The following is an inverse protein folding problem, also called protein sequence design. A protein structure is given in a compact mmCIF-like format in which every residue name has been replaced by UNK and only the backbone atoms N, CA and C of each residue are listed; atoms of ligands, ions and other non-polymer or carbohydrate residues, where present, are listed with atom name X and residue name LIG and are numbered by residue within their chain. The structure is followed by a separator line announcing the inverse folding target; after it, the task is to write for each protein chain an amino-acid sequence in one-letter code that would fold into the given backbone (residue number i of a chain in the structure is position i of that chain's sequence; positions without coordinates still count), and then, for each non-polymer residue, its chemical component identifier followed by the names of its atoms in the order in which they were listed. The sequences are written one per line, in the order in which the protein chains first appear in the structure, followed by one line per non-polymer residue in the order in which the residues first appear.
data_IF_635594951080
#
_entry.id   IF_635594951080
#
_cell.length_a   1.000
_cell.length_b   1.000
_cell.length_c   1.000
_cell.angle_alpha   90.00
_cell.angle_beta   90.00
_cell.angle_gamma   90.00
#
_symmetry.space_group_name_H-M   'P 1'
#
loop_
_entity.id
_entity.type
_entity.pdbx_description
1 polymer ?
#
# COMPACT_ATOMS: atom_id res chain seq x y z
N UNK A 1 -35.16 -2.17 39.19
CA UNK A 1 -33.80 -3.39 38.81
C UNK A 1 -32.93 -2.63 37.41
N UNK A 2 -32.39 -2.00 38.15
CA UNK A 2 -31.07 -1.86 36.97
C UNK A 2 -29.95 -2.65 36.52
N UNK A 3 -30.58 -2.73 34.92
CA UNK A 3 -30.10 -3.55 34.52
C UNK A 3 -29.15 -2.68 33.33
N UNK A 4 -27.19 -2.81 34.61
CA UNK A 4 -26.17 -2.26 33.68
C UNK A 4 -25.90 -3.04 32.22
N UNK A 5 -26.77 -2.94 31.31
CA UNK A 5 -26.36 -2.60 30.14
C UNK A 5 -24.37 -2.99 29.89
N UNK A 6 -23.66 -3.65 29.74
CA UNK A 6 -22.45 -3.81 29.71
C UNK A 6 -22.44 -3.42 28.38
N UNK A 7 -22.25 -1.98 27.97
CA UNK A 7 -21.43 -1.42 26.94
C UNK A 7 -20.29 -2.05 26.35
N UNK A 8 -19.87 -3.01 26.72
CA UNK A 8 -18.72 -3.77 25.83
C UNK A 8 -18.42 -2.96 24.76
N UNK A 9 -17.85 -1.73 24.92
CA UNK A 9 -17.24 -0.90 23.93
C UNK A 9 -16.84 -1.76 22.12
N UNK A 10 -18.18 -1.82 21.63
CA UNK A 10 -17.55 -1.87 20.17
C UNK A 10 -17.23 -1.28 19.63
N UNK A 11 -15.78 -1.05 19.19
CA UNK A 11 -14.79 -0.05 18.69
C UNK A 11 -14.72 -0.99 17.12
N UNK A 12 -15.90 -1.40 16.51
CA UNK A 12 -15.24 -3.06 15.91
C UNK A 12 -15.33 -2.55 14.15
N UNK A 13 -15.25 -2.51 13.35
CA UNK A 13 -15.10 -2.83 11.90
C UNK A 13 -14.28 -1.52 11.28
N UNK A 14 -14.14 -0.68 11.41
CA UNK A 14 -14.04 0.45 11.04
C UNK A 14 -12.35 0.66 10.97
N UNK A 15 -11.60 0.62 11.93
CA UNK A 15 -10.13 0.77 12.58
C UNK A 15 -9.89 -0.43 11.84
N UNK A 16 -10.16 -1.94 11.88
CA UNK A 16 -9.70 -3.12 10.96
C UNK A 16 -9.75 -2.56 9.62
N UNK A 17 -10.76 -2.09 9.02
CA UNK A 17 -10.80 -1.65 7.11
C UNK A 17 -9.43 -0.43 7.12
N UNK A 18 -9.44 0.13 7.66
CA UNK A 18 -8.38 1.76 7.91
C UNK A 18 -6.32 0.69 8.09
N UNK A 19 -6.69 -0.30 8.71
CA UNK A 19 -5.51 -0.98 9.15
C UNK A 19 -5.35 -1.82 8.01
N UNK A 20 -6.29 -2.64 7.46
CA UNK A 20 -6.12 -3.85 6.20
C UNK A 20 -5.83 -2.87 5.06
N UNK A 21 -6.61 -1.92 5.01
CA UNK A 21 -6.36 -0.97 3.84
C UNK A 21 -5.03 -0.60 3.62
N UNK A 22 -4.16 -0.14 4.51
CA UNK A 22 -3.09 0.90 4.43
C UNK A 22 -2.26 -0.45 4.28
N UNK A 23 -2.23 -1.48 5.07
CA UNK A 23 -1.20 -3.00 5.10
C UNK A 23 -1.29 -2.84 3.47
N UNK A 24 -2.56 -3.22 2.82
CA UNK A 24 -2.35 -3.68 1.60
C UNK A 24 -1.81 -2.97 0.79
N UNK A 25 -2.52 -1.51 0.83
CA UNK A 25 -1.61 -0.41 -0.09
C UNK A 25 0.03 -0.47 -0.34
N UNK A 26 0.46 -0.25 1.10
CA UNK A 26 1.34 -0.65 1.77
C UNK A 26 2.24 -1.87 1.33
N UNK A 27 1.85 -2.93 1.37
CA UNK A 27 2.35 -4.31 0.53
C UNK A 27 2.62 -4.17 -0.77
N UNK A 28 1.52 -3.79 -2.00
CA UNK A 28 1.35 -3.71 -2.72
C UNK A 28 2.61 -3.01 -3.27
N UNK A 29 2.80 -1.74 -2.45
CA UNK A 29 4.01 -0.53 -3.07
C UNK A 29 5.29 -0.94 -2.57
N UNK A 30 4.94 -2.12 -1.86
CA UNK A 30 6.76 -2.75 -1.81
C UNK A 30 6.94 -3.93 -2.71
N UNK A 31 5.73 -4.59 -3.07
CA UNK A 31 6.16 -5.40 -4.29
C UNK A 31 6.26 -5.02 -5.12
N UNK A 32 5.71 -4.38 -5.60
CA UNK A 32 6.06 -3.42 -7.02
C UNK A 32 7.59 -2.63 -7.01
N UNK A 33 7.89 -2.26 -5.65
CA UNK A 33 9.36 -1.53 -5.60
C UNK A 33 10.19 -2.90 -5.92
N UNK A 34 9.95 -4.13 -5.35
CA UNK A 34 11.00 -5.14 -5.22
C UNK A 34 11.10 -5.59 -6.76
N UNK A 35 9.80 -5.77 -7.85
CA UNK A 35 10.00 -5.87 -8.64
C UNK A 35 10.44 -5.19 -9.98
N UNK A 36 10.50 -3.72 -9.26
CA UNK A 36 11.09 -2.59 -10.24
C UNK A 36 12.59 -2.80 -10.13
N UNK A 37 12.98 -2.76 -8.57
CA UNK A 37 14.53 -3.06 -8.54
C UNK A 37 15.20 -4.49 -8.79
N UNK A 38 14.42 -5.39 -8.75
CA UNK A 38 15.35 -7.00 -8.70
C UNK A 38 15.01 -7.02 -10.94
N UNK A 39 14.14 -6.19 -11.40
CA UNK A 39 14.11 -5.94 -12.62
C UNK A 39 15.19 -5.25 -13.51
N UNK A 40 15.71 -4.35 -13.04
CA UNK A 40 17.32 -3.21 -13.28
C UNK A 40 18.20 -4.33 -12.58
N UNK A 41 18.31 -4.94 -11.67
CA UNK A 41 19.27 -5.75 -11.13
C UNK A 41 19.55 -7.05 -12.02
N UNK A 42 18.63 -7.48 -12.74
CA UNK A 42 18.18 -8.78 -13.55
C UNK A 42 18.90 -7.88 -14.97
N UNK A 43 18.55 -6.99 -15.83
CA UNK A 43 19.09 -6.60 -16.64
C UNK A 43 20.86 -5.45 -16.70
N UNK A 44 20.66 -5.08 -15.27
CA UNK A 44 22.07 -4.64 -15.15
C UNK A 44 21.85 -3.11 -15.59
N UNK A 45 20.67 -2.47 -15.70
CA UNK A 45 20.31 -1.18 -16.37
C UNK A 45 19.78 0.01 -15.08
N UNK A 46 19.87 1.05 -15.57
CA UNK A 46 19.63 2.52 -14.15
C UNK A 46 17.69 2.57 -14.43
N UNK A 47 17.41 3.63 -13.35
CA UNK A 47 16.42 3.84 -12.97
C UNK A 47 15.48 4.59 -14.66
N UNK A 48 16.46 5.23 -15.84
CA UNK A 48 16.28 6.09 -16.74
C UNK A 48 16.06 5.15 -17.93
N UNK A 49 16.52 4.24 -17.97
CA UNK A 49 16.36 2.94 -19.04
C UNK A 49 15.33 2.72 -18.77
N UNK A 50 14.85 1.78 -17.25
CA UNK A 50 13.55 1.37 -17.33
C UNK A 50 12.46 1.81 -18.39
N UNK A 51 12.09 3.15 -17.99
CA UNK A 51 11.28 3.77 -18.47
C UNK A 51 10.83 4.15 -20.12
N UNK A 52 11.99 3.18 -20.66
CA UNK A 52 12.05 3.44 -22.04
C UNK A 52 11.06 2.59 -23.09
N UNK A 53 9.93 1.55 -22.31
CA UNK A 53 9.36 0.69 -22.51
C UNK A 53 10.12 -0.77 -23.06
N UNK A 54 11.10 -0.61 -23.15
CA UNK A 54 12.11 -2.03 -23.04
C UNK A 54 12.31 -2.82 -21.97
N UNK A 55 11.41 -2.48 -20.93
CA UNK A 55 11.54 -3.22 -19.77
C UNK A 55 10.27 -3.36 -19.07
N UNK A 56 8.89 -3.72 -19.85
CA UNK A 56 7.50 -3.83 -19.49
C UNK A 56 7.51 -4.81 -18.20
N UNK A 57 6.24 -4.00 -17.47
CA UNK A 57 6.31 -4.72 -16.10
C UNK A 57 5.39 -5.85 -16.25
N UNK A 58 4.56 -6.19 -17.54
CA UNK A 58 3.80 -6.83 -17.97
C UNK A 58 4.84 -8.30 -18.18
N UNK A 59 5.68 -8.27 -18.69
CA UNK A 59 6.94 -9.53 -19.08
C UNK A 59 7.32 -9.98 -17.64
N UNK A 60 7.35 -9.17 -16.44
CA UNK A 60 7.03 -10.00 -15.46
C UNK A 60 6.34 -11.17 -14.73
N UNK A 61 4.65 -11.13 -15.40
CA UNK A 61 3.78 -11.96 -15.33
C UNK A 61 4.07 -13.39 -16.07
N UNK A 62 4.45 -14.62 -15.26
CA UNK A 62 4.71 -15.91 -15.40
C UNK A 62 3.83 -16.26 -16.34
N UNK A 63 4.15 -17.00 -17.16
CA UNK A 63 3.14 -17.25 -18.42
C UNK A 63 2.48 -16.23 -18.86
N UNK A 64 2.84 -15.18 -19.17
CA UNK A 64 2.15 -14.17 -19.58
C UNK A 64 0.59 -13.84 -19.16
N UNK A 65 0.00 -12.67 -20.43
CA UNK A 65 -1.03 -12.14 -19.76
C UNK A 65 -2.28 -13.09 -20.60
N UNK A 66 -2.63 -13.46 -19.36
CA UNK A 66 -4.36 -14.07 -19.95
C UNK A 66 -5.28 -14.25 -18.55
N UNK A 67 -6.89 -13.65 -18.96
CA UNK A 67 -7.73 -14.05 -18.17
C UNK A 67 -7.92 -15.34 -17.36
N UNK A 68 -7.22 -16.37 -18.47
CA UNK A 68 -7.13 -17.50 -17.45
C UNK A 68 -5.39 -17.87 -16.31
N UNK A 69 -4.98 -16.79 -16.35
CA UNK A 69 -3.47 -16.84 -15.54
C UNK A 69 -3.55 -15.99 -14.12
N UNK A 70 -3.78 -17.04 -13.25
CA UNK A 70 -3.94 -16.46 -11.82
C UNK A 70 -2.79 -15.10 -11.45
N UNK A 71 -1.39 -15.49 -12.29
CA UNK A 71 -0.86 -14.16 -12.03
C UNK A 71 -1.03 -13.00 -12.90
N UNK A 72 -1.90 -12.75 -14.05
CA UNK A 72 -2.34 -11.59 -14.12
C UNK A 72 -3.40 -11.09 -13.89
N UNK A 73 -4.30 -11.91 -12.92
CA UNK A 73 -4.85 -11.20 -12.10
C UNK A 73 -4.70 -10.76 -10.45
N UNK A 74 -2.96 -11.45 -10.25
CA UNK A 74 -2.28 -10.38 -8.79
C UNK A 74 -1.78 -9.30 -9.22
N UNK A 75 -1.59 -9.60 -10.91
CA UNK A 75 -0.68 -8.26 -11.26
C UNK A 75 -1.47 -7.20 -11.71
N UNK A 76 -3.18 -7.43 -11.75
CA UNK A 76 -4.29 -6.62 -11.97
C UNK A 76 -3.98 -5.68 -10.45
N UNK A 77 -4.80 -6.99 -9.50
CA UNK A 77 -4.74 -6.33 -8.15
C UNK A 77 -3.86 -5.21 -7.52
N UNK A 78 -2.36 -6.20 -7.68
CA UNK A 78 -1.21 -5.09 -7.55
C UNK A 78 -1.15 -3.57 -8.06
N UNK A 79 -1.69 -3.68 -9.23
CA UNK A 79 -2.17 -2.45 -9.98
C UNK A 79 -2.65 -1.70 -9.61
N UNK A 80 -4.26 -2.44 -8.90
CA UNK A 80 -5.71 -1.54 -8.90
C UNK A 80 -4.60 -1.20 -6.62
N UNK A 81 -4.13 -1.88 -6.34
CA UNK A 81 -3.63 -1.54 -5.25
C UNK A 81 -2.36 -0.23 -5.08
N UNK A 82 -1.47 -0.38 -6.20
CA UNK A 82 -0.72 0.65 -5.93
C UNK A 82 -1.00 2.28 -6.56
N UNK A 83 -1.90 1.79 -7.49
CA UNK A 83 -3.20 3.35 -8.00
C UNK A 83 -4.17 3.94 -6.78
N UNK A 84 -4.74 2.52 -6.19
CA UNK A 84 -5.10 3.14 -4.78
C UNK A 84 -4.75 3.77 -4.15
N UNK A 85 -3.20 3.19 -3.88
CA UNK A 85 -2.09 3.94 -2.64
C UNK A 85 -1.74 5.34 -2.95
N UNK A 86 -1.75 5.98 -4.23
CA UNK A 86 -1.47 7.34 -4.70
C UNK A 86 -2.68 8.58 -3.96
N UNK A 87 -4.27 7.86 -4.04
CA UNK A 87 -4.92 8.95 -3.98
C UNK A 87 -5.68 8.83 -2.62
N UNK A 88 -5.72 7.30 -2.25
CA UNK A 88 -6.04 7.00 -0.83
C UNK A 88 -5.40 6.79 0.07
N UNK A 89 -4.09 6.61 0.31
CA UNK A 89 -2.73 6.67 1.44
C UNK A 89 -2.97 7.92 2.13
N UNK A 90 -3.07 9.05 1.27
CA UNK A 90 -2.92 10.14 2.36
C UNK A 90 -3.63 10.40 3.38
N UNK A 91 -5.20 10.26 2.62
CA UNK A 91 -6.61 10.18 3.03
C UNK A 91 -6.40 9.19 4.30
N UNK A 92 -6.46 8.17 3.97
CA UNK A 92 -6.11 7.29 5.18
C UNK A 92 -5.38 7.44 6.38
N UNK A 93 -4.36 8.00 6.11
CA UNK A 93 -3.08 8.20 6.67
C UNK A 93 -3.46 9.41 7.73
N UNK A 94 -4.17 10.55 7.26
CA UNK A 94 -4.92 12.02 8.35
C UNK A 94 -6.09 11.43 9.00
N UNK A 95 -6.84 10.34 7.92
CA UNK A 95 -7.71 10.08 9.10
C UNK A 95 -6.98 9.10 10.48
N UNK A 96 -5.96 8.05 10.15
CA UNK A 96 -5.15 7.26 11.02
C UNK A 96 -4.70 8.23 12.31
N UNK A 97 -4.16 9.55 11.86
CA UNK A 97 -3.87 10.68 12.87
C UNK A 97 -4.94 11.20 13.37
N UNK A 98 -6.22 11.32 13.62
CA UNK A 98 -7.68 11.76 13.84
C UNK A 98 -7.49 10.53 14.93
N UNK A 99 -7.16 9.27 14.31
CA UNK A 99 -7.62 8.10 15.78
C UNK A 99 -6.66 7.85 16.85
N UNK A 100 -5.60 8.01 15.92
CA UNK A 100 -4.39 8.80 17.56
C UNK A 100 -4.45 9.27 18.17
N UNK A 101 -5.16 10.63 17.83
CA UNK A 101 -5.23 11.80 18.86
C UNK A 101 -6.62 11.11 19.50
N UNK A 102 -7.58 11.21 19.04
CA UNK A 102 -8.73 11.28 20.04
C UNK A 102 -9.18 10.12 20.39
N UNK A 103 -8.60 8.71 19.91
CA UNK A 103 -8.99 7.56 20.44
C UNK A 103 -8.02 6.87 21.53
N UNK A 104 -6.77 7.29 21.58
CA UNK A 104 -5.68 7.21 22.29
C UNK A 104 -6.40 6.02 23.70
N UNK A 105 -6.98 6.85 24.58
CA UNK A 105 -7.27 6.24 25.82
C UNK A 105 -8.21 4.79 25.19
N UNK A 106 -8.84 4.28 24.38
CA UNK A 106 -9.83 3.28 23.98
C UNK A 106 -9.25 2.45 23.44
N UNK A 107 -8.00 2.58 22.85
CA UNK A 107 -7.00 1.75 22.27
C UNK A 107 -5.85 1.00 23.36
N UNK A 108 -5.61 -0.27 22.81
CA UNK A 108 -4.62 -1.02 23.33
C UNK A 108 -3.19 -0.45 22.97
N UNK A 109 -2.27 -0.42 23.66
CA UNK A 109 -0.90 -0.16 22.99
C UNK A 109 -0.42 -0.41 22.13
N UNK A 110 -0.61 -2.02 21.99
CA UNK A 110 -0.44 -2.79 20.77
C UNK A 110 -0.72 -2.41 19.26
N UNK A 111 -2.40 -1.96 19.36
CA UNK A 111 -2.85 -1.50 18.29
C UNK A 111 -2.64 0.13 17.65
N UNK A 112 -2.48 0.72 19.08
CA UNK A 112 -2.16 2.18 18.61
C UNK A 112 -0.42 2.14 18.15
N UNK A 113 0.45 1.32 19.00
CA UNK A 113 1.43 1.01 17.94
C UNK A 113 1.50 0.47 16.61
N UNK A 114 0.84 -0.21 16.24
CA UNK A 114 0.52 -1.04 14.90
C UNK A 114 0.09 0.45 13.83
N UNK A 115 -1.05 0.96 14.61
CA UNK A 115 -1.25 2.45 13.59
C UNK A 115 -0.11 3.52 13.42
N UNK A 116 0.39 3.61 14.37
CA UNK A 116 0.77 4.62 14.37
C UNK A 116 2.19 4.29 13.36
N UNK A 117 2.91 2.86 13.67
CA UNK A 117 4.20 2.98 12.39
C UNK A 117 3.39 2.75 10.76
N UNK A 118 2.28 2.28 10.79
CA UNK A 118 1.49 2.35 9.65
C UNK A 118 1.12 3.15 8.94
N UNK A 119 0.71 4.28 9.54
CA UNK A 119 0.62 5.87 9.53
C UNK A 119 2.02 6.60 8.78
N UNK A 120 2.76 6.01 9.57
CA UNK A 120 4.13 6.78 9.30
C UNK A 120 4.71 5.73 8.29
N UNK A 121 4.60 4.71 7.93
CA UNK A 121 5.39 3.81 6.23
C UNK A 121 4.47 4.46 5.30
N UNK A 122 2.99 4.64 5.17
CA UNK A 122 2.40 5.27 4.77
C UNK A 122 2.68 6.55 4.44
N UNK A 123 3.07 7.20 5.15
CA UNK A 123 3.65 8.57 4.64
C UNK A 123 4.60 8.83 4.23
N UNK A 124 5.69 8.49 4.52
CA UNK A 124 7.31 8.11 4.01
C UNK A 124 7.13 7.55 2.70
N UNK A 125 6.18 6.82 2.49
CA UNK A 125 6.19 6.17 0.60
C UNK A 125 5.16 6.92 -0.03
N UNK A 126 4.45 7.93 0.41
CA UNK A 126 3.62 8.77 0.05
C UNK A 126 4.60 10.14 -0.64
N UNK A 127 5.68 10.53 0.36
CA UNK A 127 6.94 10.88 0.45
C UNK A 127 7.53 10.89 -0.72
N UNK A 128 8.06 9.58 -0.63
CA UNK A 128 9.29 9.05 -1.47
C UNK A 128 8.33 8.82 -3.22
N UNK A 129 7.29 8.51 -2.95
CA UNK A 129 6.51 8.57 -4.53
C UNK A 129 6.61 9.90 -4.99
N UNK A 130 6.82 10.98 -4.60
CA UNK A 130 6.79 12.54 -5.20
C UNK A 130 8.48 12.81 -5.42
N UNK A 131 9.30 11.77 -4.99
CA UNK A 131 10.30 11.91 -5.06
C UNK A 131 10.93 11.90 -6.62
N UNK A 132 11.98 12.04 -7.72
CA UNK A 132 12.53 11.72 -8.60
C UNK A 132 12.04 10.15 -9.05
N UNK A 133 12.76 9.56 -8.17
CA UNK A 133 13.35 8.10 -8.30
C UNK A 133 11.55 7.60 -8.05
N UNK A 134 10.75 8.09 -7.37
CA UNK A 134 9.39 7.47 -6.93
C UNK A 134 8.55 7.29 -7.92
N UNK A 135 8.80 9.10 -9.19
CA UNK A 135 7.88 9.20 -10.29
C UNK A 135 8.78 8.27 -11.22
N UNK A 136 9.95 7.75 -10.95
CA UNK A 136 10.49 6.70 -12.40
C UNK A 136 9.36 5.40 -12.22
N UNK A 137 9.59 4.96 -11.15
CA UNK A 137 8.78 4.05 -10.63
C UNK A 137 7.74 3.90 -10.80
N UNK A 138 7.27 4.90 -10.79
CA UNK A 138 5.40 4.95 -10.58
C UNK A 138 5.07 5.10 -12.70
N UNK A 139 5.88 5.69 -13.27
CA UNK A 139 6.17 5.51 -15.01
C UNK A 139 6.06 4.44 -15.71
N UNK A 140 6.77 3.87 -14.72
CA UNK A 140 7.42 2.34 -15.08
C UNK A 140 6.51 1.44 -15.18
N UNK A 141 5.57 1.16 -13.66
CA UNK A 141 4.51 0.95 -13.39
C UNK A 141 3.52 0.28 -14.21
N UNK A 142 3.16 2.24 -14.58
CA UNK A 142 1.94 2.37 -15.12
C UNK A 142 2.54 2.41 -17.11
N UNK A 143 3.42 2.13 -17.60
CA UNK A 143 3.89 1.63 -18.56
C UNK A 143 2.99 0.22 -19.34
#
# INVERSE_FOLDING_TARGET
MSSTVHAGADRPPLLRTVLVGQLAMLGATVVVTALWLGRMAAAGVGPGEMTTGAYDPKDMVPYGLSGTNAFTWLYGLLMLLFLAGLAVAPLLAGYSVLLLVRDRAGMTRRIWRLLLAVTVAAAVVTVLRLAPIGTDLTRWWLD
#
